data_IF_564348999468
#
_entry.id   IF_564348999468
#
_cell.length_a   1.000
_cell.length_b   1.000
_cell.length_c   1.000
_cell.angle_alpha   90.00
_cell.angle_beta   90.00
_cell.angle_gamma   90.00
#
_symmetry.space_group_name_H-M   'P 1'
#
loop_
_entity.id
_entity.type
_entity.pdbx_description
1 polymer ?
#
# COMPACT_ATOMS: atom_id res chain seq x y z
N UNK A 1 32.10 9.58 10.51
CA UNK A 1 30.96 9.14 9.48
C UNK A 1 29.26 9.33 10.51
N UNK A 2 29.31 9.53 11.44
CA UNK A 2 27.55 9.44 11.82
C UNK A 2 27.34 10.70 11.86
N UNK A 3 28.35 11.45 11.90
CA UNK A 3 27.73 13.09 11.75
C UNK A 3 27.31 13.70 10.68
N UNK A 4 28.02 13.05 9.60
CA UNK A 4 27.27 13.66 8.12
C UNK A 4 26.18 12.73 7.77
N UNK A 5 25.63 11.51 8.74
CA UNK A 5 24.49 10.71 8.11
C UNK A 5 23.31 11.88 9.04
N UNK A 6 23.49 12.05 10.25
CA UNK A 6 22.80 12.70 11.78
C UNK A 6 22.56 14.10 10.16
N UNK A 7 23.60 15.25 9.81
CA UNK A 7 23.30 16.09 9.32
C UNK A 7 22.22 15.94 8.16
N UNK A 8 22.91 14.97 7.14
CA UNK A 8 21.85 15.23 6.27
C UNK A 8 20.64 14.68 6.45
N UNK A 9 20.09 13.79 7.66
CA UNK A 9 18.96 13.65 8.38
C UNK A 9 17.99 14.72 8.58
N UNK A 10 18.66 15.67 9.42
CA UNK A 10 18.07 16.85 9.87
C UNK A 10 17.83 18.18 8.53
N UNK A 11 18.57 17.83 7.89
CA UNK A 11 18.70 18.56 6.81
C UNK A 11 17.51 18.30 5.91
N UNK A 12 17.31 17.27 5.61
CA UNK A 12 15.94 16.06 4.59
C UNK A 12 14.21 16.76 5.63
N UNK A 13 14.56 16.07 7.16
CA UNK A 13 13.82 16.45 7.90
C UNK A 13 12.76 18.11 7.89
N UNK A 14 14.37 19.41 8.07
CA UNK A 14 13.89 20.31 8.20
C UNK A 14 13.19 21.30 7.15
N UNK A 15 13.72 20.63 5.70
CA UNK A 15 13.73 21.57 4.83
C UNK A 15 12.70 20.84 3.31
N UNK A 16 12.45 19.56 3.35
CA UNK A 16 11.52 19.44 2.14
C UNK A 16 11.02 17.67 2.75
N UNK A 17 11.08 17.21 3.85
CA UNK A 17 10.91 16.37 3.79
C UNK A 17 8.88 15.98 4.01
N UNK A 18 8.65 16.90 4.88
CA UNK A 18 7.14 17.14 4.76
C UNK A 18 6.66 17.82 3.46
N UNK A 19 6.93 18.04 2.71
CA UNK A 19 6.50 18.57 0.83
C UNK A 19 6.59 17.17 -0.08
N UNK A 20 7.82 16.64 0.38
CA UNK A 20 7.60 15.80 -0.53
C UNK A 20 6.79 14.18 0.16
N UNK A 21 6.66 14.13 1.28
CA UNK A 21 5.21 13.46 1.91
C UNK A 21 4.00 13.80 1.43
N UNK A 22 3.46 15.06 1.66
CA UNK A 22 2.31 15.66 1.11
C UNK A 22 2.11 15.52 -0.49
N UNK A 23 3.24 15.85 -1.26
CA UNK A 23 3.53 15.78 -2.82
C UNK A 23 2.85 14.88 -2.74
N UNK A 24 3.54 13.62 -2.28
CA UNK A 24 3.32 11.95 -2.77
C UNK A 24 1.97 11.31 -2.41
N UNK A 25 1.62 12.19 -1.04
CA UNK A 25 0.05 11.78 -0.78
C UNK A 25 -1.31 12.27 -1.51
N UNK A 26 -0.78 13.38 -2.03
CA UNK A 26 -1.74 14.04 -3.43
C UNK A 26 -1.60 13.12 -4.82
N UNK A 27 -0.74 12.62 -5.01
CA UNK A 27 -0.93 12.20 -5.71
C UNK A 27 -2.05 10.63 -6.18
N UNK A 28 -2.34 10.23 -5.03
CA UNK A 28 -3.67 9.49 -4.91
C UNK A 28 -4.66 9.85 -3.95
N UNK A 29 -4.22 10.64 -3.11
CA UNK A 29 -5.54 11.49 -1.97
C UNK A 29 -5.58 12.93 -2.37
N UNK A 30 -5.90 13.59 -3.15
CA UNK A 30 -5.77 14.50 -4.01
C UNK A 30 -6.69 15.70 -2.68
N UNK A 31 -7.80 14.84 -2.11
CA UNK A 31 -8.45 15.38 -1.02
C UNK A 31 -8.11 15.46 0.18
N UNK A 32 -6.89 14.86 0.34
CA UNK A 32 -6.27 14.30 1.68
C UNK A 32 -7.24 13.71 3.05
N UNK A 33 -8.07 12.95 2.29
CA UNK A 33 -8.71 12.32 3.47
C UNK A 33 -8.11 11.82 4.55
N UNK A 34 -8.35 12.12 6.04
CA UNK A 34 -7.97 11.47 7.48
C UNK A 34 -8.19 10.18 7.29
N UNK A 35 -9.55 9.40 6.60
CA UNK A 35 -9.60 7.84 6.52
C UNK A 35 -8.89 7.12 5.57
N UNK A 36 -8.13 7.01 5.63
CA UNK A 36 -6.93 5.90 4.02
C UNK A 36 -7.94 5.35 3.08
N UNK A 37 -9.06 4.47 3.83
CA UNK A 37 -9.66 3.79 2.80
C UNK A 37 -10.53 4.55 2.24
N UNK A 38 -10.88 6.01 2.71
CA UNK A 38 -12.14 6.54 1.73
C UNK A 38 -11.15 6.89 0.56
N UNK A 39 -9.99 7.67 0.56
CA UNK A 39 -9.26 8.06 -0.11
C UNK A 39 -8.55 6.86 -0.96
N UNK A 40 -8.45 5.75 -0.89
CA UNK A 40 -8.09 4.55 -1.55
C UNK A 40 -9.15 4.03 -2.47
N UNK A 41 -10.90 3.80 -2.28
CA UNK A 41 -11.33 4.10 -2.38
C UNK A 41 -12.01 4.66 -3.58
N UNK A 42 -11.66 5.87 -3.30
CA UNK A 42 -11.38 7.09 -4.51
C UNK A 42 -10.83 6.92 -5.15
N UNK A 43 -9.22 6.50 -5.06
CA UNK A 43 -8.33 6.37 -5.96
C UNK A 43 -8.57 5.91 -6.83
N UNK A 44 -9.17 4.07 -6.66
CA UNK A 44 -9.22 3.07 -7.40
C UNK A 44 -10.83 4.03 -8.72
N UNK A 45 -11.65 4.23 -7.98
CA UNK A 45 -12.30 4.48 -8.53
C UNK A 45 -12.07 5.67 -10.01
N UNK A 46 -11.50 7.04 -9.42
CA UNK A 46 -10.54 7.42 -10.21
C UNK A 46 -9.91 6.85 -11.25
N UNK A 47 -9.07 6.32 -11.01
CA UNK A 47 -8.25 5.50 -12.47
C UNK A 47 -9.27 4.12 -12.76
N UNK A 48 -10.10 3.51 -12.66
CA UNK A 48 -10.90 3.26 -13.74
C UNK A 48 -10.76 1.57 -12.93
N UNK A 49 -10.42 1.24 -11.89
CA UNK A 49 -9.70 -0.26 -11.15
C UNK A 49 -10.77 -0.67 -10.27
N UNK A 50 -11.91 0.10 -10.19
CA UNK A 50 -13.20 -0.58 -9.82
C UNK A 50 -14.27 -0.01 -10.16
N UNK A 51 -15.32 -0.44 -9.89
CA UNK A 51 -16.63 -0.27 -10.03
C UNK A 51 -17.12 1.21 -9.63
N UNK A 52 -17.63 2.02 -9.57
CA UNK A 52 -17.97 3.46 -9.58
C UNK A 52 -19.12 3.30 -8.30
N UNK A 53 -19.27 2.31 -7.42
CA UNK A 53 -20.07 1.94 -6.11
C UNK A 53 -19.20 1.79 -5.31
N UNK A 54 -17.55 1.84 -5.77
CA UNK A 54 -16.79 1.09 -4.82
C UNK A 54 -16.22 2.16 -3.52
N UNK A 55 -16.68 1.34 -2.33
CA UNK A 55 -16.24 2.48 -0.83
C UNK A 55 -15.23 1.48 -0.15
N UNK A 56 -14.99 2.45 0.97
CA UNK A 56 -14.19 2.44 1.94
C UNK A 56 -14.26 1.50 2.70
N UNK A 57 -15.53 1.10 3.16
CA UNK A 57 -16.21 -0.49 3.51
C UNK A 57 -15.90 -1.90 2.86
N UNK A 58 -16.24 -1.60 1.67
CA UNK A 58 -15.77 -2.99 0.66
C UNK A 58 -14.39 -3.02 0.80
N UNK A 59 -13.71 -1.76 0.88
CA UNK A 59 -12.20 -2.24 0.86
C UNK A 59 -12.00 -3.09 1.97
N UNK A 60 -12.51 -3.08 3.12
CA UNK A 60 -12.23 -3.50 4.68
C UNK A 60 -12.45 -4.51 4.61
N UNK A 61 -14.01 -4.93 3.89
CA UNK A 61 -14.33 -6.30 4.15
C UNK A 61 -13.51 -6.84 3.14
N UNK A 62 -13.02 -6.78 1.68
CA UNK A 62 -11.92 -7.51 0.93
C UNK A 62 -10.47 -7.76 1.64
N UNK A 63 -9.95 -6.56 2.53
CA UNK A 63 -9.48 -6.85 3.46
C UNK A 63 -8.92 -7.83 4.14
N UNK A 64 -10.09 -7.94 5.14
CA UNK A 64 -10.58 -8.53 6.32
C UNK A 64 -10.54 -10.15 5.99
N UNK A 65 -11.06 -10.52 4.51
CA UNK A 65 -11.07 -11.87 3.65
C UNK A 65 -9.79 -12.07 3.11
N UNK A 66 -8.97 -10.96 2.54
CA UNK A 66 -7.68 -11.48 2.14
C UNK A 66 -6.89 -11.94 3.34
N UNK A 67 -6.85 -11.42 4.56
CA UNK A 67 -6.63 -11.95 5.95
C UNK A 67 -6.77 -13.44 6.27
N UNK A 68 -8.03 -14.27 6.12
CA UNK A 68 -8.89 -14.69 6.41
C UNK A 68 -8.18 -16.45 5.62
N UNK A 69 -8.22 -15.76 3.77
CA UNK A 69 -7.94 -16.90 3.38
C UNK A 69 -6.34 -16.84 2.80
N UNK A 70 -5.35 -16.32 4.01
CA UNK A 70 -4.04 -16.62 4.08
C UNK A 70 -3.80 -16.96 5.31
N UNK A 71 -4.78 -17.15 6.39
CA UNK A 71 -4.62 -17.63 7.25
C UNK A 71 -5.08 -19.19 7.55
N UNK A 72 -6.10 -19.38 6.30
CA UNK A 72 -6.80 -21.02 6.26
C UNK A 72 -5.42 -21.45 5.45
N UNK A 73 -4.98 -20.35 4.26
CA UNK A 73 -3.93 -21.71 3.29
C UNK A 73 -2.49 -22.07 4.12
N UNK A 74 -2.04 -21.03 5.14
CA UNK A 74 -1.15 -21.05 6.19
C UNK A 74 -1.66 -22.75 6.88
N UNK A 75 -2.82 -22.86 7.48
CA UNK A 75 -3.70 -23.63 8.15
C UNK A 75 -3.85 -25.23 7.39
N UNK A 76 -3.77 -25.05 6.43
CA UNK A 76 -3.91 -26.33 5.49
C UNK A 76 -2.40 -26.50 4.73
N UNK A 77 -1.42 -26.34 5.59
CA UNK A 77 -0.13 -26.24 5.45
C UNK A 77 0.88 -25.66 3.79
N UNK A 78 0.33 -24.89 2.93
CA UNK A 78 0.46 -23.89 2.39
C UNK A 78 1.68 -22.96 2.58
N UNK A 79 2.75 -22.86 1.55
CA UNK A 79 3.80 -21.75 1.88
C UNK A 79 3.45 -20.40 2.56
N UNK A 80 4.14 -20.07 2.61
CA UNK A 80 4.01 -18.34 3.17
C UNK A 80 3.67 -17.49 1.97
N UNK A 81 4.53 -18.15 1.01
CA UNK A 81 4.47 -17.34 -0.48
C UNK A 81 3.22 -17.37 -1.16
N UNK A 82 2.45 -18.83 -1.02
CA UNK A 82 1.61 -19.52 -1.98
C UNK A 82 -0.10 -18.73 -0.98
N UNK A 83 0.21 -18.47 0.55
CA UNK A 83 -0.77 -17.92 1.17
C UNK A 83 -0.69 -16.37 0.46
N UNK A 84 -0.19 -15.71 0.68
CA UNK A 84 -0.24 -14.55 0.30
C UNK A 84 -0.72 -14.93 -1.25
N UNK A 85 0.19 -15.18 -2.37
CA UNK A 85 -1.10 -15.23 -3.90
C UNK A 85 -2.14 -15.45 -3.68
N UNK A 86 -2.67 -16.68 -3.01
CA UNK A 86 -3.83 -16.85 -2.60
C UNK A 86 -4.92 -15.34 -1.87
N UNK A 87 -4.25 -15.01 -1.00
CA UNK A 87 -5.12 -14.21 -0.50
C UNK A 87 -5.35 -13.09 -1.43
N UNK A 88 -4.90 -13.12 -2.11
CA UNK A 88 -5.03 -11.71 -3.27
C UNK A 88 -6.42 -11.79 -4.12
N UNK A 89 -7.08 -13.28 -4.14
CA UNK A 89 -8.13 -13.35 -4.58
C UNK A 89 -9.36 -12.94 -3.91
N UNK A 90 -8.88 -12.33 -2.65
CA UNK A 90 -9.81 -11.51 -1.77
C UNK A 90 -10.57 -10.15 -2.59
N UNK A 91 -9.63 -9.61 -3.50
CA UNK A 91 -9.97 -8.55 -3.93
C UNK A 91 -10.81 -8.11 -5.33
N UNK A 92 -11.33 -7.08 -5.55
CA UNK A 92 -12.26 -7.21 -6.64
C UNK A 92 -11.61 -6.66 -7.50
N UNK A 93 -10.74 -6.04 -7.09
CA UNK A 93 -9.75 -5.70 -8.57
C UNK A 93 -8.13 -6.31 -8.73
N UNK A 94 -7.63 -6.41 -10.15
CA UNK A 94 -6.04 -6.62 -10.06
C UNK A 94 -5.53 -6.25 -9.27
N UNK A 95 -4.79 -6.83 -7.84
CA UNK A 95 -4.16 -6.45 -6.93
C UNK A 95 -2.75 -5.99 -7.23
N UNK A 96 -2.38 -6.55 -8.30
CA UNK A 96 -0.82 -6.28 -9.10
C UNK A 96 -0.58 -5.74 -10.04
N UNK A 97 -1.86 -4.28 -10.13
CA UNK A 97 -1.55 -3.55 -10.87
C UNK A 97 -0.90 -2.11 -10.66
N UNK A 98 -0.78 -2.15 -11.26
CA UNK A 98 0.50 -0.81 -11.11
C UNK A 98 0.60 0.52 -10.34
N UNK A 99 -1.13 0.79 -10.82
CA UNK A 99 -1.72 1.93 -10.24
C UNK A 99 -2.86 1.51 -9.04
N UNK A 100 -3.13 0.29 -8.41
CA UNK A 100 -3.46 -0.20 -7.54
C UNK A 100 -2.72 -0.04 -6.85
N UNK A 101 -1.33 -0.60 -6.70
CA UNK A 101 -0.25 -0.51 -5.75
C UNK A 101 0.28 1.41 -5.66
N UNK A 102 -0.23 1.98 -6.58
CA UNK A 102 0.05 3.32 -6.32
C UNK A 102 -1.02 4.15 -5.49
N UNK A 103 -2.29 3.40 -5.39
CA UNK A 103 -3.31 3.86 -4.74
C UNK A 103 -2.73 3.87 -3.17
N UNK A 104 -2.00 2.27 -3.24
CA UNK A 104 -2.12 2.10 -1.88
C UNK A 104 -0.78 2.92 -1.37
N UNK A 105 0.01 3.14 -1.59
CA UNK A 105 1.66 4.08 -1.40
C UNK A 105 0.99 5.43 -1.14
N UNK A 106 0.33 5.95 -1.66
CA UNK A 106 -0.21 7.58 -1.86
C UNK A 106 -1.22 7.53 -0.72
N UNK A 107 -2.06 6.02 -0.19
CA UNK A 107 -2.71 6.19 1.11
C UNK A 107 -2.86 5.94 1.89
N UNK A 108 -1.02 5.41 2.38
CA UNK A 108 -0.50 4.88 3.52
C UNK A 108 -1.27 3.74 3.77
N UNK A 109 -1.55 2.91 2.99
CA UNK A 109 -1.73 1.61 2.96
C UNK A 109 -1.22 0.98 2.81
N UNK A 110 -0.40 0.26 4.04
CA UNK A 110 0.86 -0.98 3.84
C UNK A 110 0.68 -2.36 3.68
N UNK A 111 0.37 -2.72 2.51
CA UNK A 111 0.06 -3.60 2.11
C UNK A 111 1.44 -4.68 1.84
N UNK A 112 2.98 -3.57 1.49
CA UNK A 112 3.93 -4.08 1.56
C UNK A 112 4.59 -5.39 2.46
N UNK A 113 4.54 -4.56 4.20
CA UNK A 113 4.52 -5.37 5.04
C UNK A 113 3.90 -6.75 5.58
N UNK A 114 2.85 -6.96 4.80
CA UNK A 114 2.29 -8.20 4.56
C UNK A 114 2.81 -9.30 3.94
N UNK A 115 3.28 -9.10 2.86
CA UNK A 115 4.68 -9.51 2.16
C UNK A 115 5.37 -10.06 3.01
N UNK A 116 5.99 -11.67 2.56
CA UNK A 116 6.71 -12.56 4.00
C UNK A 116 8.08 -12.48 3.37
N UNK A 117 8.25 -12.04 1.99
CA UNK A 117 9.93 -12.39 1.19
C UNK A 117 10.13 -10.52 0.93
N UNK A 118 9.76 -9.48 1.48
CA UNK A 118 10.27 -8.55 1.63
C UNK A 118 11.84 -7.76 1.64
N UNK A 119 12.56 -9.23 1.26
CA UNK A 119 14.11 -8.92 1.06
C UNK A 119 14.13 -8.51 -0.35
N UNK A 120 13.56 -9.20 -1.54
CA UNK A 120 14.11 -9.66 -3.11
C UNK A 120 12.87 -8.07 -3.67
N UNK A 121 12.07 -8.10 -2.87
CA UNK A 121 10.93 -6.55 -3.92
C UNK A 121 10.70 -5.34 -3.24
N UNK A 122 11.97 -5.47 -2.47
CA UNK A 122 12.03 -3.96 -1.52
C UNK A 122 12.06 -3.00 -2.74
N UNK A 123 10.72 -1.75 -3.02
CA UNK A 123 10.20 -0.75 -3.75
C UNK A 123 11.96 0.07 -3.58
N UNK A 124 12.60 0.46 -4.01
CA UNK A 124 13.80 1.09 -4.52
C UNK A 124 13.54 2.51 -5.17
N UNK A 125 12.69 3.22 -4.86
CA UNK A 125 12.42 4.69 -5.45
C UNK A 125 13.67 5.72 -5.56
N UNK A 126 14.58 5.27 -4.71
CA UNK A 126 15.77 6.14 -4.90
C UNK A 126 17.55 5.17 -4.76
N UNK A 127 16.99 3.98 -4.78
CA UNK A 127 18.35 3.01 -5.26
C UNK A 127 18.27 2.02 -3.98
N UNK A 128 19.70 1.16 -4.26
CA UNK A 128 20.02 0.36 -2.86
C UNK A 128 20.76 0.94 -1.45
#
# INVERSE_FOLDING_TARGET
MMKVINDAADCKFREYQAIDEMYTLAKGNPNLYQDREVGFAECLRRNGLTEPSYTAQQYKEEYARSQALYSEKISEGGSISEAWDYSKQAFSYDFDDAKVQLCYITNRLDVKSWGPDDADHAWYPFGE
#
